data_IF_482987632358
#
_entry.id   IF_482987632358
#
_cell.length_a   1.000
_cell.length_b   1.000
_cell.length_c   1.000
_cell.angle_alpha   90.00
_cell.angle_beta   90.00
_cell.angle_gamma   90.00
#
_symmetry.space_group_name_H-M   'P 1'
#
loop_
_entity.id
_entity.type
_entity.pdbx_description
1 polymer ?
#
# COMPACT_ATOMS: atom_id res chain seq x y z
N UNK A 1 43.59 -19.71 10.60
CA UNK A 1 42.28 -20.18 11.14
C UNK A 1 41.17 -20.17 9.86
N UNK A 2 41.09 -21.34 9.51
CA UNK A 2 40.52 -22.27 8.34
C UNK A 2 39.34 -21.24 8.44
N UNK A 3 38.85 -20.66 7.38
CA UNK A 3 37.13 -19.78 7.37
C UNK A 3 36.65 -20.88 6.54
N UNK A 4 35.80 -21.56 7.52
CA UNK A 4 34.55 -22.57 7.32
C UNK A 4 33.69 -21.56 6.14
N UNK A 5 33.75 -22.65 5.18
CA UNK A 5 32.21 -22.09 3.85
C UNK A 5 30.90 -21.93 4.98
N UNK A 6 30.75 -20.57 4.31
CA UNK A 6 29.09 -20.45 4.91
C UNK A 6 28.43 -20.94 4.10
N UNK A 7 27.86 -22.20 4.81
CA UNK A 7 26.75 -23.54 4.52
C UNK A 7 26.04 -22.41 3.54
N UNK A 8 25.76 -22.90 2.22
CA UNK A 8 25.25 -21.91 1.74
C UNK A 8 23.35 -22.40 2.47
N UNK A 9 22.72 -21.10 2.07
CA UNK A 9 21.23 -21.37 2.46
C UNK A 9 19.99 -22.49 1.78
N UNK A 10 20.90 -22.92 0.83
CA UNK A 10 20.12 -23.58 -0.28
C UNK A 10 21.39 -24.83 -0.93
N UNK A 11 20.51 -25.89 -1.36
CA UNK A 11 21.10 -27.08 -2.09
C UNK A 11 21.40 -26.98 -3.75
N UNK A 12 20.24 -26.01 -4.46
CA UNK A 12 19.80 -25.87 -5.21
C UNK A 12 19.40 -24.54 -5.96
N UNK A 13 19.96 -24.35 -6.94
CA UNK A 13 19.03 -23.01 -7.98
C UNK A 13 18.57 -23.09 -9.14
N UNK A 14 17.22 -22.72 -9.21
CA UNK A 14 16.94 -23.34 -10.48
C UNK A 14 16.38 -21.59 -11.38
N UNK A 15 16.67 -21.82 -12.46
CA UNK A 15 16.37 -20.62 -13.56
C UNK A 15 15.36 -21.63 -14.02
N UNK A 16 14.07 -20.65 -14.29
CA UNK A 16 12.76 -21.26 -14.82
C UNK A 16 12.09 -20.34 -16.38
N UNK A 17 12.95 -20.73 -17.35
CA UNK A 17 12.90 -19.95 -18.55
C UNK A 17 12.25 -21.09 -19.58
N UNK A 18 11.69 -20.56 -20.48
CA UNK A 18 11.21 -21.34 -21.74
C UNK A 18 12.40 -21.17 -22.59
N UNK A 19 12.43 -22.54 -23.37
CA UNK A 19 13.13 -22.52 -24.56
C UNK A 19 13.38 -21.61 -25.83
N UNK A 20 12.17 -20.93 -25.76
CA UNK A 20 11.78 -19.96 -26.79
C UNK A 20 12.19 -18.63 -26.62
N UNK A 21 12.81 -18.54 -25.78
CA UNK A 21 12.87 -17.18 -24.68
C UNK A 21 14.52 -16.94 -24.08
N UNK A 22 15.66 -17.56 -25.68
CA UNK A 22 17.13 -17.24 -25.08
C UNK A 22 17.48 -15.46 -24.83
N UNK A 23 16.31 -14.65 -25.60
CA UNK A 23 16.50 -13.08 -25.26
C UNK A 23 16.63 -13.29 -23.27
N UNK A 24 15.26 -13.94 -23.31
CA UNK A 24 15.33 -13.62 -21.52
C UNK A 24 16.13 -14.24 -21.00
N UNK A 25 17.27 -15.33 -20.76
CA UNK A 25 18.02 -15.83 -20.61
C UNK A 25 19.29 -15.19 -20.50
N UNK A 26 19.56 -14.58 -21.63
CA UNK A 26 20.76 -13.55 -21.22
C UNK A 26 20.99 -12.98 -20.84
N UNK A 27 19.46 -12.00 -20.69
CA UNK A 27 19.07 -10.61 -19.94
C UNK A 27 19.45 -11.17 -18.85
N UNK A 28 18.89 -11.88 -18.09
CA UNK A 28 19.05 -12.66 -16.74
C UNK A 28 20.55 -12.87 -16.07
N UNK A 29 20.73 -14.06 -16.86
CA UNK A 29 22.40 -14.07 -16.41
C UNK A 29 23.19 -13.23 -16.57
N UNK A 30 22.93 -11.36 -17.20
CA UNK A 30 23.65 -10.16 -17.38
C UNK A 30 23.43 -9.58 -15.96
N UNK A 31 22.53 -9.64 -15.21
CA UNK A 31 21.88 -8.79 -14.05
C UNK A 31 22.48 -9.89 -12.44
N UNK A 32 23.02 -10.86 -12.91
CA UNK A 32 23.52 -11.93 -11.94
C UNK A 32 24.20 -10.92 -10.64
N UNK A 33 23.79 -10.49 -9.45
CA UNK A 33 25.29 -9.95 -8.91
C UNK A 33 25.84 -10.49 -8.39
N UNK A 34 27.63 -9.33 -8.28
CA UNK A 34 28.26 -10.30 -7.86
C UNK A 34 29.18 -10.03 -6.89
N UNK A 35 29.45 -11.11 -6.04
CA UNK A 35 29.47 -12.62 -5.86
C UNK A 35 27.95 -12.87 -5.48
N UNK A 36 27.29 -14.16 -6.76
CA UNK A 36 26.44 -14.63 -6.49
C UNK A 36 26.09 -15.70 -5.35
N UNK A 37 25.09 -14.94 -4.30
CA UNK A 37 24.78 -15.75 -3.32
C UNK A 37 23.97 -17.64 -2.75
N UNK A 38 23.76 -17.90 -4.12
CA UNK A 38 23.46 -19.45 -4.20
C UNK A 38 24.48 -20.23 -4.83
N UNK A 39 23.44 -21.75 -5.07
CA UNK A 39 24.81 -21.96 -5.63
C UNK A 39 24.69 -21.59 -7.18
N UNK A 40 25.45 -22.52 -8.03
CA UNK A 40 25.27 -22.23 -9.60
C UNK A 40 23.84 -22.87 -9.82
N UNK A 41 23.42 -21.55 -10.88
CA UNK A 41 22.05 -21.47 -11.94
C UNK A 41 21.71 -22.88 -12.99
N UNK A 42 20.96 -23.50 -12.49
CA UNK A 42 20.55 -24.54 -12.88
C UNK A 42 19.25 -23.83 -14.15
N UNK A 43 19.57 -23.68 -15.08
CA UNK A 43 18.58 -23.53 -16.25
C UNK A 43 17.47 -24.90 -16.22
N UNK A 44 16.25 -24.73 -15.83
CA UNK A 44 15.07 -25.39 -15.93
C UNK A 44 14.18 -25.13 -17.65
N UNK A 45 13.97 -25.79 -18.12
CA UNK A 45 13.47 -25.63 -19.05
C UNK A 45 11.59 -25.72 -18.84
N UNK A 46 11.22 -24.62 -18.56
CA UNK A 46 10.09 -23.99 -18.54
C UNK A 46 8.99 -24.38 -19.45
N UNK A 47 7.36 -24.95 -19.22
CA UNK A 47 6.87 -25.80 -19.81
C UNK A 47 5.77 -24.36 -20.60
N UNK A 48 5.55 -24.95 -21.96
CA UNK A 48 5.51 -23.92 -22.46
C UNK A 48 4.01 -24.31 -22.96
N UNK A 49 3.07 -23.60 -21.70
CA UNK A 49 1.34 -24.19 -21.94
C UNK A 49 1.00 -23.56 -23.42
N UNK A 50 1.53 -23.56 -24.28
CA UNK A 50 0.39 -23.32 -25.77
C UNK A 50 1.08 -24.93 -26.37
N UNK A 51 1.94 -25.38 -26.28
CA UNK A 51 2.21 -26.77 -26.50
C UNK A 51 1.08 -28.12 -25.59
N UNK A 52 0.43 -27.83 -25.12
CA UNK A 52 -0.67 -28.52 -24.06
C UNK A 52 -1.60 -28.11 -23.99
N UNK A 53 -2.57 -28.97 -23.71
CA UNK A 53 -3.90 -29.22 -23.90
C UNK A 53 -3.83 -29.19 -22.49
N UNK A 54 -4.64 -27.74 -21.95
CA UNK A 54 -5.46 -27.69 -20.04
C UNK A 54 -6.62 -28.48 -19.87
N UNK A 55 -6.40 -28.99 -19.30
CA UNK A 55 -7.65 -30.08 -18.44
C UNK A 55 -8.98 -29.13 -18.34
N UNK A 56 -9.85 -29.96 -18.63
CA UNK A 56 -11.45 -29.44 -19.01
C UNK A 56 -11.87 -28.19 -17.39
N UNK A 57 -10.79 -28.38 -16.70
CA UNK A 57 -11.53 -27.35 -15.59
C UNK A 57 -10.56 -26.47 -15.16
N UNK A 58 -9.39 -26.28 -16.35
CA UNK A 58 -8.43 -25.63 -16.04
C UNK A 58 -8.99 -23.42 -16.79
N UNK A 59 -9.16 -22.84 -16.06
CA UNK A 59 -9.87 -21.34 -16.76
C UNK A 59 -8.64 -20.16 -16.39
N UNK A 60 -8.05 -20.41 -16.26
CA UNK A 60 -6.20 -19.57 -16.16
C UNK A 60 -5.68 -18.88 -17.44
N UNK A 61 -6.10 -20.03 -18.83
CA UNK A 61 -5.33 -19.88 -19.55
C UNK A 61 -4.15 -21.14 -19.72
N UNK A 62 -3.45 -20.81 -21.04
CA UNK A 62 -2.35 -22.13 -21.48
C UNK A 62 -1.21 -21.20 -20.60
N UNK A 63 -0.95 -19.84 -20.44
CA UNK A 63 0.28 -19.83 -19.61
C UNK A 63 0.47 -19.57 -18.45
N UNK A 64 -1.02 -19.69 -17.66
CA UNK A 64 -0.97 -19.89 -16.16
C UNK A 64 -0.40 -21.41 -16.07
N UNK A 65 -1.42 -22.72 -17.34
CA UNK A 65 -1.20 -23.79 -16.81
C UNK A 65 0.67 -24.06 -16.77
N UNK A 66 1.19 -23.66 -17.86
CA UNK A 66 2.73 -23.75 -17.99
C UNK A 66 3.51 -23.31 -17.16
N UNK A 67 3.05 -22.56 -16.73
CA UNK A 67 3.92 -21.77 -14.87
C UNK A 67 3.47 -22.69 -13.59
N UNK A 68 2.21 -23.30 -13.75
CA UNK A 68 2.22 -24.17 -12.49
C UNK A 68 2.44 -25.33 -12.78
N UNK A 69 2.99 -25.91 -13.96
CA UNK A 69 2.85 -27.20 -14.60
C UNK A 69 4.77 -27.06 -14.25
N UNK A 70 5.19 -26.00 -14.39
CA UNK A 70 6.94 -26.35 -14.47
C UNK A 70 7.84 -25.80 -12.74
N UNK A 71 6.32 -25.41 -12.20
CA UNK A 71 6.89 -25.49 -10.51
C UNK A 71 6.63 -26.89 -10.26
N UNK A 72 5.44 -27.42 -9.99
CA UNK A 72 5.19 -28.59 -10.00
C UNK A 72 6.62 -29.40 -10.07
N UNK A 73 6.89 -29.15 -11.70
CA UNK A 73 8.14 -30.57 -12.19
C UNK A 73 9.40 -30.33 -11.05
N UNK A 74 9.89 -28.56 -11.22
CA UNK A 74 11.18 -28.75 -9.83
C UNK A 74 10.98 -29.31 -8.83
N UNK A 75 9.41 -29.11 -8.50
CA UNK A 75 8.87 -29.50 -6.96
C UNK A 75 9.00 -31.15 -6.82
N UNK A 76 8.60 -31.73 -7.94
CA UNK A 76 8.59 -33.19 -8.21
C UNK A 76 10.26 -34.37 -8.11
N UNK A 77 11.01 -33.08 -9.16
CA UNK A 77 12.29 -33.24 -9.20
C UNK A 77 13.38 -33.54 -8.04
N UNK A 78 13.10 -32.23 -6.69
CA UNK A 78 13.55 -32.17 -5.71
C UNK A 78 13.36 -33.42 -4.85
N UNK A 79 12.16 -34.14 -5.15
CA UNK A 79 11.32 -34.30 -4.01
C UNK A 79 11.95 -36.30 -4.31
N UNK A 80 12.15 -36.34 -5.83
CA UNK A 80 12.40 -37.72 -6.30
C UNK A 80 14.26 -38.01 -6.23
N UNK A 81 15.38 -36.81 -6.52
CA UNK A 81 16.22 -36.37 -5.93
C UNK A 81 16.71 -36.39 -4.74
N UNK A 82 15.65 -36.36 -3.68
CA UNK A 82 16.33 -36.14 -2.26
C UNK A 82 16.85 -34.76 -2.07
N UNK A 83 16.95 -33.99 -2.57
CA UNK A 83 16.88 -32.37 -2.69
C UNK A 83 16.37 -31.74 -1.61
N UNK A 84 16.79 -31.55 -0.37
CA UNK A 84 16.13 -30.78 0.83
C UNK A 84 15.84 -29.15 1.02
N UNK A 85 16.23 -28.84 -0.42
CA UNK A 85 16.55 -27.05 0.11
C UNK A 85 16.41 -26.96 -1.67
N UNK A 86 15.78 -25.68 -2.03
CA UNK A 86 15.61 -25.03 -3.60
C UNK A 86 15.80 -23.83 -3.66
N UNK A 87 16.41 -22.80 -4.34
CA UNK A 87 15.57 -21.52 -4.64
C UNK A 87 15.00 -21.66 -6.32
N UNK A 88 14.18 -20.94 -6.63
CA UNK A 88 13.60 -20.78 -8.22
C UNK A 88 13.33 -19.22 -7.94
N UNK A 89 14.32 -19.12 -9.83
CA UNK A 89 13.46 -17.89 -10.22
C UNK A 89 13.13 -17.46 -11.32
N UNK A 90 11.97 -17.08 -12.12
CA UNK A 90 11.37 -16.85 -13.25
C UNK A 90 12.66 -15.93 -14.43
N UNK A 91 12.12 -16.53 -15.58
CA UNK A 91 13.15 -15.64 -16.14
C UNK A 91 13.03 -14.22 -16.45
N UNK A 92 11.91 -13.67 -15.65
CA UNK A 92 11.50 -12.12 -15.24
C UNK A 92 11.80 -11.59 -14.13
N UNK A 93 12.46 -12.47 -12.99
CA UNK A 93 12.85 -11.93 -11.57
C UNK A 93 14.10 -10.85 -11.92
N UNK A 94 14.12 -9.82 -11.19
CA UNK A 94 15.28 -9.08 -11.28
C UNK A 94 15.55 -8.47 -9.64
N UNK A 95 16.88 -8.26 -9.72
CA UNK A 95 17.24 -7.80 -8.37
C UNK A 95 17.61 -6.57 -8.24
N UNK A 96 17.70 -5.92 -6.92
CA UNK A 96 17.87 -4.92 -6.39
C UNK A 96 19.44 -4.59 -6.72
N UNK A 97 19.63 -3.20 -6.18
CA UNK A 97 21.18 -3.36 -6.28
C UNK A 97 22.12 -4.20 -5.34
N UNK A 98 21.77 -3.70 -3.82
CA UNK A 98 22.43 -4.49 -2.84
C UNK A 98 21.60 -5.62 -2.74
N UNK A 99 22.07 -6.56 -3.40
CA UNK A 99 20.85 -7.88 -4.02
C UNK A 99 22.03 -8.53 -2.22
N UNK A 100 22.61 -8.87 -2.41
CA UNK A 100 23.60 -9.95 -1.34
C UNK A 100 23.59 -9.65 -0.24
N UNK A 101 24.03 -8.53 0.25
CA UNK A 101 23.69 -7.61 1.48
C UNK A 101 22.55 -7.92 2.63
N UNK A 102 21.27 -7.22 1.34
CA UNK A 102 20.17 -7.50 2.08
C UNK A 102 19.84 -9.12 2.10
N UNK A 103 19.79 -9.71 1.39
CA UNK A 103 19.42 -11.60 1.32
C UNK A 103 20.24 -12.38 2.36
N UNK A 104 21.64 -11.58 2.36
CA UNK A 104 22.82 -12.10 4.26
C UNK A 104 21.42 -11.70 5.34
N UNK A 105 21.25 -10.08 5.14
CA UNK A 105 20.49 -9.96 6.48
C UNK A 105 19.26 -11.35 6.81
N UNK A 106 17.96 -11.15 5.43
CA UNK A 106 16.95 -12.07 5.51
C UNK A 106 17.14 -12.87 6.20
N UNK A 107 18.23 -13.85 5.41
CA UNK A 107 18.43 -14.93 5.69
C UNK A 107 19.28 -15.49 6.95
N UNK A 108 19.81 -14.70 8.09
CA UNK A 108 20.58 -14.79 8.83
C UNK A 108 19.31 -14.77 10.19
N UNK A 109 18.17 -13.57 10.04
CA UNK A 109 17.23 -13.55 10.96
C UNK A 109 16.12 -14.70 10.46
N UNK A 110 16.26 -15.38 9.66
CA UNK A 110 15.07 -16.36 9.11
C UNK A 110 14.90 -17.95 10.60
N UNK A 111 13.46 -18.26 10.62
CA UNK A 111 13.15 -18.89 11.83
C UNK A 111 13.42 -19.89 11.70
N UNK A 112 14.61 -20.79 12.41
CA UNK A 112 14.87 -22.40 12.21
C UNK A 112 13.84 -23.39 11.65
N UNK A 113 12.39 -23.25 11.16
CA UNK A 113 11.34 -23.87 11.07
C UNK A 113 10.51 -23.30 9.62
N UNK A 114 11.37 -22.18 8.84
CA UNK A 114 10.90 -21.94 7.46
C UNK A 114 11.24 -23.29 6.49
N UNK A 115 9.54 -23.26 6.10
CA UNK A 115 9.54 -24.33 4.35
C UNK A 115 9.64 -23.38 3.81
N UNK A 116 8.80 -22.25 3.53
CA UNK A 116 8.65 -21.51 2.12
C UNK A 116 9.57 -19.98 2.55
N UNK A 117 10.50 -19.45 1.77
CA UNK A 117 10.51 -17.97 2.14
C UNK A 117 10.63 -17.27 0.95
N UNK A 118 9.69 -16.26 0.57
CA UNK A 118 9.83 -15.38 -0.59
C UNK A 118 10.46 -14.51 -0.74
N UNK A 119 11.50 -14.50 -2.16
CA UNK A 119 12.59 -12.93 -2.14
C UNK A 119 11.84 -12.33 -3.21
N UNK A 120 10.87 -12.54 -3.92
CA UNK A 120 9.77 -11.09 -4.41
C UNK A 120 8.60 -12.05 -4.30
N UNK A 121 7.49 -10.84 -4.42
CA UNK A 121 6.33 -11.61 -4.69
C UNK A 121 4.93 -10.09 -4.60
N UNK A 122 4.33 -10.72 -3.80
CA UNK A 122 3.41 -9.48 -3.97
C UNK A 122 2.05 -9.65 -2.57
N UNK A 123 2.06 -9.09 -1.47
CA UNK A 123 1.02 -9.16 -0.51
C UNK A 123 -0.14 -8.74 -0.96
N UNK A 124 -0.95 -10.00 -0.61
CA UNK A 124 -2.39 -9.15 -0.94
C UNK A 124 -3.20 -8.90 0.70
N UNK A 125 -4.43 -8.20 0.57
CA UNK A 125 -5.06 -8.12 1.58
C UNK A 125 -4.66 -7.62 2.58
N UNK A 126 -3.05 -7.02 2.11
CA UNK A 126 -2.55 -6.35 3.29
C UNK A 126 -2.68 -5.25 4.02
N UNK A 127 -3.89 -4.73 3.38
CA UNK A 127 -4.60 -3.34 4.20
C UNK A 127 -5.67 -3.80 5.09
N UNK A 128 -5.86 -5.29 4.85
CA UNK A 128 -6.45 -5.81 6.38
C UNK A 128 -6.46 -6.72 7.07
N UNK A 129 -5.05 -7.40 6.67
CA UNK A 129 -4.52 -8.32 7.08
C UNK A 129 -3.01 -8.24 7.18
N UNK A 130 -1.94 -7.25 7.61
CA UNK A 130 -1.00 -6.54 7.58
C UNK A 130 0.34 -7.73 7.79
N UNK A 131 1.31 -8.31 6.93
CA UNK A 131 2.39 -8.73 7.29
C UNK A 131 2.83 -9.06 8.76
N UNK A 132 2.49 -9.72 9.97
CA UNK A 132 3.21 -9.45 10.89
C UNK A 132 4.55 -9.91 10.95
N UNK A 133 5.01 -8.58 11.69
CA UNK A 133 6.61 -8.19 11.90
C UNK A 133 6.90 -9.95 12.95
N UNK A 134 8.39 -10.04 12.86
CA UNK A 134 8.88 -11.34 13.02
C UNK A 134 10.13 -10.71 14.27
N UNK A 135 10.67 -10.52 13.03
CA UNK A 135 12.15 -9.58 13.17
C UNK A 135 12.26 -8.27 12.64
N UNK A 136 13.13 -7.47 12.20
CA UNK A 136 14.01 -6.34 11.65
C UNK A 136 13.57 -6.67 9.75
N UNK A 137 14.13 -7.83 9.59
CA UNK A 137 14.09 -8.40 8.34
C UNK A 137 12.57 -9.27 7.65
N UNK A 138 12.28 -9.64 8.81
CA UNK A 138 11.56 -11.11 9.00
C UNK A 138 9.74 -10.82 8.88
N UNK A 139 9.28 -11.23 8.48
CA UNK A 139 7.60 -10.99 8.03
C UNK A 139 6.96 -12.70 8.52
N UNK A 140 6.28 -12.59 8.23
CA UNK A 140 4.78 -13.41 8.10
C UNK A 140 4.03 -12.70 7.72
N UNK A 141 3.61 -13.70 6.05
CA UNK A 141 2.21 -12.61 5.57
C UNK A 141 0.91 -13.63 5.94
N UNK A 142 0.08 -12.48 5.76
CA UNK A 142 -1.33 -13.47 5.55
C UNK A 142 -1.67 -14.13 4.32
N UNK A 143 -1.11 -13.62 3.05
CA UNK A 143 -0.94 -13.84 1.45
C UNK A 143 0.30 -13.40 0.96
N UNK A 144 0.66 -14.06 0.06
CA UNK A 144 1.34 -13.64 -0.59
C UNK A 144 1.08 -14.03 -2.38
N UNK A 145 1.27 -13.53 -3.57
CA UNK A 145 1.32 -13.69 -4.96
C UNK A 145 2.23 -13.22 -5.73
N UNK A 146 2.37 -13.76 -6.28
CA UNK A 146 3.63 -13.94 -7.66
C UNK A 146 4.33 -15.25 -7.30
N UNK A 147 4.97 -15.66 -8.30
CA UNK A 147 6.16 -16.80 -7.97
C UNK A 147 7.40 -16.69 -8.51
N UNK A 148 7.69 -15.40 -8.91
CA UNK A 148 9.38 -15.12 -9.62
C UNK A 148 9.90 -15.52 -9.28
N UNK A 149 10.44 -15.41 -7.70
CA UNK A 149 10.87 -15.56 -6.71
C UNK A 149 10.79 -16.15 -5.32
N UNK A 150 11.28 -17.27 -4.93
CA UNK A 150 11.13 -18.09 -3.59
C UNK A 150 11.81 -19.26 -3.55
N UNK A 151 12.04 -19.29 -2.15
CA UNK A 151 12.83 -20.57 -1.39
C UNK A 151 12.13 -21.65 -1.30
N UNK A 152 12.59 -22.88 -0.84
CA UNK A 152 11.99 -24.23 -0.17
C UNK A 152 12.16 -24.99 0.28
N UNK A 153 11.93 -25.63 1.49
CA UNK A 153 13.10 -25.96 2.54
C UNK A 153 12.36 -27.34 3.36
N UNK A 154 12.92 -28.47 3.35
CA UNK A 154 12.64 -29.31 3.97
C UNK A 154 11.76 -29.96 3.26
N UNK A 155 11.61 -31.56 3.07
CA UNK A 155 10.97 -32.63 2.59
C UNK A 155 9.39 -32.92 3.48
N UNK A 156 9.21 -32.42 4.56
CA UNK A 156 8.09 -32.25 4.62
C UNK A 156 6.88 -31.43 4.39
N UNK A 157 7.81 -30.17 3.91
CA UNK A 157 7.19 -28.59 3.43
C UNK A 157 7.01 -28.98 1.93
N UNK A 158 7.82 -29.82 1.18
CA UNK A 158 8.03 -29.63 -0.54
C UNK A 158 6.78 -31.39 -0.42
N UNK A 159 6.64 -31.93 0.58
CA UNK A 159 5.42 -33.16 0.21
C UNK A 159 3.70 -32.66 0.58
N UNK A 160 4.29 -31.14 2.03
CA UNK A 160 2.56 -30.55 1.70
C UNK A 160 2.52 -29.78 0.43
N UNK A 161 3.50 -29.09 -0.02
CA UNK A 161 2.96 -27.82 -1.26
C UNK A 161 2.87 -29.31 -2.32
N UNK A 162 3.29 -30.17 -2.52
CA UNK A 162 2.45 -31.14 -3.95
C UNK A 162 1.14 -31.33 -3.75
N UNK A 163 1.17 -32.01 -2.32
CA UNK A 163 -0.36 -32.29 -1.76
C UNK A 163 -1.30 -31.18 -2.19
N UNK A 164 -1.06 -29.96 -1.78
CA UNK A 164 -1.66 -28.59 -1.80
C UNK A 164 -2.10 -28.23 -3.60
N UNK A 165 -0.84 -28.59 -4.20
CA UNK A 165 -0.66 -27.88 -5.65
C UNK A 165 -1.43 -28.97 -6.26
N UNK A 166 -1.53 -30.26 -5.89
CA UNK A 166 -2.39 -31.54 -6.75
C UNK A 166 -4.18 -31.53 -6.25
N UNK A 167 -4.37 -30.98 -5.32
CA UNK A 167 -5.09 -30.63 -4.61
C UNK A 167 -6.84 -30.02 -5.66
N UNK A 168 -7.47 -30.77 -6.09
CA UNK A 168 -8.14 -30.29 -7.20
C UNK A 168 -9.31 -29.11 -6.40
N UNK A 169 -9.62 -27.96 -6.09
CA UNK A 169 -10.31 -26.84 -5.28
C UNK A 169 -9.62 -25.59 -5.95
N UNK A 170 -9.54 -25.82 -7.57
CA UNK A 170 -9.20 -24.38 -8.17
C UNK A 170 -10.66 -23.88 -8.35
N UNK A 171 -9.96 -22.16 -7.63
CA UNK A 171 -11.16 -21.48 -8.64
C UNK A 171 -11.22 -20.72 -9.88
N UNK A 172 -11.89 -20.35 -10.09
CA UNK A 172 -12.20 -20.15 -11.72
C UNK A 172 -11.03 -18.24 -11.49
N UNK A 173 -10.36 -18.81 -12.81
CA UNK A 173 -8.86 -18.29 -13.06
C UNK A 173 -7.71 -18.17 -12.33
N UNK A 174 -8.01 -19.20 -10.81
CA UNK A 174 -6.25 -19.24 -10.27
C UNK A 174 -5.58 -19.52 -11.10
N UNK A 175 -4.50 -19.18 -10.29
CA UNK A 175 -2.75 -19.53 -11.35
C UNK A 175 -2.43 -19.63 -9.77
N UNK A 176 -0.97 -20.50 -10.11
CA UNK A 176 -0.59 -21.58 -8.79
C UNK A 176 -0.24 -19.95 -8.00
N UNK A 177 0.08 -19.30 -7.87
CA UNK A 177 0.47 -18.25 -6.93
C UNK A 177 -0.88 -18.02 -5.84
N UNK A 178 -2.22 -17.45 -6.66
CA UNK A 178 -3.23 -17.88 -5.71
C UNK A 178 -3.55 -18.96 -4.49
N UNK A 179 -3.17 -20.19 -5.75
CA UNK A 179 -3.19 -21.38 -4.93
C UNK A 179 -2.58 -21.13 -3.56
N UNK A 180 -1.11 -20.99 -3.68
CA UNK A 180 -0.09 -20.83 -2.52
C UNK A 180 -0.36 -19.55 -1.60
N UNK A 181 -1.01 -19.06 -2.15
CA UNK A 181 -1.66 -17.53 -1.01
C UNK A 181 -2.83 -18.57 -0.16
N UNK A 182 -3.77 -18.93 -0.54
CA UNK A 182 -4.55 -19.52 0.15
C UNK A 182 -3.82 -20.74 1.07
N UNK A 183 -3.10 -21.20 0.73
CA UNK A 183 -2.05 -22.50 1.79
C UNK A 183 -1.43 -21.58 3.18
N UNK A 184 -1.15 -20.45 2.00
CA UNK A 184 -0.98 -19.29 3.23
C UNK A 184 -1.67 -18.75 4.11
N UNK A 185 -2.75 -18.71 4.00
CA UNK A 185 -3.96 -17.92 4.49
C UNK A 185 -4.23 -18.66 5.28
N UNK A 186 -5.20 -20.21 5.43
CA UNK A 186 -4.67 -21.27 6.35
C UNK A 186 -4.19 -20.84 7.31
N UNK A 187 -3.26 -21.10 6.78
CA UNK A 187 -1.84 -21.07 8.72
C UNK A 187 -1.45 -20.05 9.10
N UNK A 188 -2.15 -19.33 8.62
CA UNK A 188 -2.30 -17.44 9.12
C UNK A 188 -3.60 -17.85 9.89
N UNK A 189 -4.87 -17.89 9.65
CA UNK A 189 -6.03 -18.09 10.38
C UNK A 189 -5.90 -19.14 11.24
N UNK A 190 -5.62 -20.54 10.99
CA UNK A 190 -5.55 -21.40 11.94
C UNK A 190 -4.22 -20.85 13.21
N UNK A 191 -3.59 -19.89 13.34
CA UNK A 191 -2.42 -19.38 14.12
C UNK A 191 -3.08 -18.00 14.75
N UNK A 192 -3.69 -17.49 14.18
CA UNK A 192 -4.90 -16.20 14.95
C UNK A 192 -5.83 -16.91 15.46
N UNK A 193 -6.35 -17.97 15.35
CA UNK A 193 -7.43 -18.57 15.72
C UNK A 193 -7.43 -19.72 17.34
N UNK A 194 -6.09 -19.64 17.40
CA UNK A 194 -5.11 -20.61 18.61
C UNK A 194 -5.67 -21.95 18.09
N UNK A 195 -5.99 -22.07 16.79
CA UNK A 195 -6.49 -23.60 16.13
C UNK A 195 -5.32 -24.39 16.48
N UNK A 196 -5.28 -25.92 16.19
CA UNK A 196 -4.24 -26.88 16.10
C UNK A 196 -3.76 -26.49 15.11
N UNK A 197 -2.44 -26.30 14.95
CA UNK A 197 -1.73 -26.19 13.12
C UNK A 197 -1.85 -27.32 12.95
N UNK A 198 -2.43 -28.00 12.26
CA UNK A 198 -2.69 -29.45 11.57
C UNK A 198 -0.80 -29.94 10.99
N UNK A 199 -1.12 -30.85 10.77
CA UNK A 199 0.72 -31.45 9.98
C UNK A 199 0.81 -31.14 8.81
N UNK A 200 -0.02 -30.23 7.98
CA UNK A 200 -0.17 -29.93 7.04
C UNK A 200 0.11 -27.84 6.73
N UNK A 201 0.29 -27.54 7.65
CA UNK A 201 1.06 -26.53 7.67
C UNK A 201 2.17 -25.82 7.33
N UNK A 202 2.56 -24.93 6.13
CA UNK A 202 4.15 -24.61 6.22
C UNK A 202 4.53 -23.24 7.01
N UNK A 203 5.46 -23.01 7.47
CA UNK A 203 5.92 -21.87 8.11
C UNK A 203 6.34 -20.98 6.86
N UNK A 204 5.70 -19.36 6.48
CA UNK A 204 5.89 -18.84 5.33
C UNK A 204 6.96 -17.20 5.88
N UNK A 205 7.78 -17.18 5.04
CA UNK A 205 8.22 -16.01 5.64
C UNK A 205 8.37 -15.13 4.64
N UNK A 206 8.41 -13.35 4.29
CA UNK A 206 8.71 -12.93 3.69
C UNK A 206 9.74 -11.62 4.33
N UNK A 207 10.81 -11.06 3.42
CA UNK A 207 11.38 -9.91 3.92
C UNK A 207 10.67 -8.62 4.51
N UNK A 208 11.19 -7.91 4.84
CA UNK A 208 10.75 -6.66 5.29
C UNK A 208 10.36 -5.70 4.28
N UNK A 209 11.67 -5.56 2.85
CA UNK A 209 11.84 -5.36 1.52
C UNK A 209 11.56 -6.51 0.69
N UNK A 210 11.01 -6.54 -0.85
CA UNK A 210 11.24 -7.09 -1.80
C UNK A 210 12.82 -7.24 -2.25
N UNK A 211 13.24 -8.06 -1.73
CA UNK A 211 14.78 -8.36 -3.02
C UNK A 211 14.77 -8.50 -3.97
N UNK A 212 13.34 -8.88 -5.08
CA UNK A 212 13.26 -9.33 -6.13
C UNK A 212 11.71 -8.98 -6.46
N UNK A 213 12.21 -8.28 -7.74
CA UNK A 213 11.43 -7.49 -8.80
C UNK A 213 11.16 -8.33 -9.85
N UNK A 214 10.14 -8.16 -10.61
CA UNK A 214 9.47 -8.12 -11.89
C UNK A 214 9.93 -7.61 -13.02
N UNK A 215 11.12 -7.95 -13.76
CA UNK A 215 11.57 -7.68 -15.22
C UNK A 215 10.42 -6.68 -16.15
N UNK A 216 10.74 -5.70 -16.69
CA UNK A 216 9.90 -4.65 -17.35
C UNK A 216 9.73 -5.79 -18.94
N UNK A 217 9.46 -6.85 -18.75
CA UNK A 217 9.16 -7.81 -20.15
C UNK A 217 7.77 -8.30 -20.04
N UNK A 218 7.44 -8.17 -21.38
CA UNK A 218 6.31 -8.78 -21.71
C UNK A 218 5.29 -9.91 -21.22
N UNK A 219 4.81 -10.06 -20.22
CA UNK A 219 4.19 -11.06 -19.18
C UNK A 219 3.71 -12.20 -20.46
N UNK A 220 4.51 -14.18 -20.48
CA UNK A 220 3.57 -14.50 -21.28
C UNK A 220 2.77 -15.04 -20.70
N UNK A 221 2.56 -14.64 -19.19
CA UNK A 221 0.70 -15.23 -18.86
C UNK A 221 -0.22 -14.18 -18.97
N UNK A 222 -0.42 -13.18 -18.77
CA UNK A 222 -1.05 -11.93 -19.33
C UNK A 222 -1.10 -10.71 -19.95
N UNK A 223 0.21 -11.11 -20.80
CA UNK A 223 0.54 -10.23 -21.44
C UNK A 223 0.92 -8.63 -21.49
N UNK A 224 0.65 -8.39 -20.13
CA UNK A 224 1.11 -6.99 -19.59
C UNK A 224 2.39 -6.48 -19.79
N UNK A 225 2.99 -5.62 -19.82
CA UNK A 225 4.16 -4.57 -20.24
C UNK A 225 4.45 -3.54 -19.38
N UNK A 226 5.51 -3.45 -18.66
CA UNK A 226 6.18 -2.50 -17.68
C UNK A 226 7.39 -1.63 -18.40
N UNK A 227 7.42 -0.35 -17.70
CA UNK A 227 8.73 0.48 -18.74
C UNK A 227 9.95 0.14 -17.71
N UNK A 228 9.65 -0.15 -16.33
CA UNK A 228 10.72 -0.54 -15.44
C UNK A 228 10.47 -2.15 -14.56
N UNK A 229 11.29 -2.21 -13.86
CA UNK A 229 11.26 -3.17 -13.24
C UNK A 229 10.48 -2.92 -11.82
N UNK A 230 9.50 -3.83 -11.56
CA UNK A 230 8.35 -3.55 -10.87
C UNK A 230 8.88 -4.41 -9.08
N UNK A 231 8.59 -3.54 -8.16
CA UNK A 231 8.27 -3.91 -6.70
C UNK A 231 7.07 -3.90 -6.58
N UNK A 232 6.54 -4.71 -5.70
CA UNK A 232 5.18 -4.58 -5.45
C UNK A 232 5.51 -3.88 -3.40
N UNK A 233 4.17 -3.63 -2.98
CA UNK A 233 4.36 -2.78 -1.54
C UNK A 233 4.85 -3.63 -0.48
N UNK A 234 5.99 -3.37 -0.04
CA UNK A 234 6.96 -3.93 1.00
C UNK A 234 6.31 -3.95 2.34
N UNK A 235 6.79 -5.58 3.16
CA UNK A 235 6.05 -6.03 4.31
C UNK A 235 6.13 -4.92 5.74
N UNK A 236 6.94 -4.53 5.34
CA UNK A 236 7.59 -3.22 6.29
C UNK A 236 6.57 -1.78 5.97
N UNK A 237 6.39 -2.00 4.68
CA UNK A 237 5.09 -0.23 4.48
C UNK A 237 4.14 -1.21 4.61
N UNK A 238 3.44 -2.43 4.62
CA UNK A 238 2.02 -2.88 4.80
C UNK A 238 1.36 -2.62 6.38
N UNK A 239 2.65 -2.17 7.39
CA UNK A 239 2.37 -1.77 8.32
C UNK A 239 2.60 -0.58 8.73
N UNK A 240 2.17 0.57 7.93
CA UNK A 240 1.89 2.02 7.61
C UNK A 240 1.48 2.36 9.12
N UNK A 241 1.69 2.01 10.10
CA UNK A 241 1.41 2.45 11.97
C UNK A 241 2.22 3.63 12.32
N UNK A 242 3.51 4.50 11.75
CA UNK A 242 4.00 5.02 11.96
C UNK A 242 4.36 6.12 11.25
N UNK A 243 4.04 6.13 9.52
CA UNK A 243 4.05 7.28 9.05
C UNK A 243 3.05 8.56 8.95
N UNK A 244 3.33 9.85 9.33
CA UNK A 244 1.97 10.53 9.50
C UNK A 244 1.55 10.51 8.18
N UNK A 245 -0.14 10.90 9.00
CA UNK A 245 -1.18 11.44 7.59
C UNK A 245 -1.93 12.69 8.36
N UNK A 246 -1.64 13.21 7.53
CA UNK A 246 -2.02 15.25 8.18
C UNK A 246 -3.07 15.14 7.48
N UNK A 247 -4.74 15.27 8.41
CA UNK A 247 -5.84 15.45 8.49
C UNK A 247 -6.12 17.30 8.04
N UNK A 248 -6.40 17.91 7.03
CA UNK A 248 -6.74 19.27 7.39
C UNK A 248 -8.33 19.40 7.44
N UNK A 249 -8.87 19.79 8.69
CA UNK A 249 -10.03 19.82 9.38
C UNK A 249 -10.41 21.43 9.53
N UNK A 250 -11.21 21.57 9.13
CA UNK A 250 -12.65 22.86 9.01
C UNK A 250 -13.76 23.02 8.43
N UNK A 251 -14.72 23.64 9.03
CA UNK A 251 -15.81 23.42 8.09
C UNK A 251 -16.03 23.76 7.16
N UNK A 252 -17.04 23.82 6.09
CA UNK A 252 -17.24 24.01 4.70
C UNK A 252 -16.95 25.53 4.70
N UNK A 253 -16.09 25.96 3.59
CA UNK A 253 -15.33 27.94 3.83
C UNK A 253 -14.82 28.07 4.74
N UNK A 254 -13.95 27.52 5.27
CA UNK A 254 -13.42 27.78 6.38
C UNK A 254 -12.37 28.32 6.05
N UNK A 255 -11.36 28.32 4.94
CA UNK A 255 -10.05 28.71 4.40
C UNK A 255 -9.13 27.14 3.89
N UNK A 256 -10.17 25.93 4.22
CA UNK A 256 -9.35 24.59 4.14
C UNK A 256 -9.16 23.95 2.49
N UNK A 257 -9.44 24.55 1.37
CA UNK A 257 -9.05 24.28 -0.07
C UNK A 257 -8.39 25.23 0.07
N UNK A 258 -7.34 26.25 0.65
CA UNK A 258 -6.60 26.94 0.16
C UNK A 258 -5.07 26.05 1.06
N UNK A 259 -5.49 25.89 2.53
CA UNK A 259 -4.51 25.42 2.88
C UNK A 259 -4.10 23.79 2.26
N UNK A 260 -5.04 23.08 1.83
CA UNK A 260 -4.74 21.52 1.59
C UNK A 260 -4.33 22.34 -0.04
N UNK A 261 -3.87 23.13 -0.42
CA UNK A 261 -3.29 23.63 -1.42
C UNK A 261 -2.39 24.21 -1.68
N UNK A 262 -1.95 24.91 -0.60
CA UNK A 262 -0.60 24.83 0.34
C UNK A 262 0.17 23.98 0.41
N UNK A 263 -0.12 22.57 0.77
CA UNK A 263 0.40 21.45 1.42
C UNK A 263 0.57 20.96 0.23
N UNK A 264 -0.12 20.65 -0.95
CA UNK A 264 -0.19 20.05 -2.36
C UNK A 264 1.40 21.45 -3.02
N UNK A 265 1.62 22.13 -2.83
CA UNK A 265 2.91 22.93 -3.42
C UNK A 265 3.55 22.55 -2.78
N UNK A 266 3.46 22.23 -1.58
CA UNK A 266 4.63 22.09 -0.57
C UNK A 266 5.10 20.54 -0.74
N UNK A 267 4.67 19.86 -1.88
CA UNK A 267 4.75 18.59 -2.02
C UNK A 267 4.21 17.40 -1.26
N UNK A 268 2.94 17.68 -0.45
CA UNK A 268 2.21 16.85 0.15
C UNK A 268 1.41 15.82 -0.86
N UNK A 269 1.30 14.56 -0.57
CA UNK A 269 0.20 13.78 -1.48
C UNK A 269 -0.85 14.25 -1.08
N UNK A 270 -1.66 14.69 -1.53
CA UNK A 270 -3.34 14.78 -1.49
C UNK A 270 -4.34 14.41 -2.30
N UNK A 271 -3.54 13.30 -3.55
CA UNK A 271 -4.13 12.72 -4.03
C UNK A 271 -3.94 13.40 -5.27
N UNK A 272 -4.46 11.65 -6.64
CA UNK A 272 -3.86 11.80 -7.76
C UNK A 272 -4.99 12.60 -8.74
N UNK A 273 -6.01 12.60 -8.13
CA UNK A 273 -7.22 13.39 -8.97
C UNK A 273 -7.71 14.25 -7.61
N UNK A 274 -7.76 15.98 -7.93
CA UNK A 274 -8.09 16.82 -6.91
C UNK A 274 -9.25 17.85 -7.53
N UNK A 275 -10.33 17.58 -7.00
CA UNK A 275 -11.26 18.15 -7.61
C UNK A 275 -11.52 19.23 -6.40
N UNK A 276 -12.83 20.02 -6.94
CA UNK A 276 -13.51 21.18 -5.94
C UNK A 276 -14.10 22.00 -6.73
N UNK A 277 -14.43 22.79 -6.11
CA UNK A 277 -15.56 23.99 -6.71
C UNK A 277 -15.06 25.23 -7.35
N UNK A 278 -13.18 25.06 -7.16
CA UNK A 278 -12.27 26.23 -7.41
C UNK A 278 -12.07 26.21 -9.05
N UNK A 279 -11.66 26.77 -10.22
CA UNK A 279 -11.37 26.34 -10.91
C UNK A 279 -9.73 25.87 -11.34
N UNK A 280 -9.15 25.68 -9.81
CA UNK A 280 -7.76 25.37 -9.87
C UNK A 280 -7.80 23.28 -8.93
N UNK A 281 -8.92 23.03 -8.19
CA UNK A 281 -9.37 22.28 -7.63
C UNK A 281 -8.97 22.71 -6.00
N UNK A 282 -10.40 21.96 -5.61
CA UNK A 282 -10.35 22.76 -4.45
C UNK A 282 -9.63 22.09 -2.65
N UNK A 283 -8.48 21.46 -3.64
CA UNK A 283 -7.33 20.60 -3.22
C UNK A 283 -7.76 18.68 -1.91
N UNK A 284 -9.29 18.64 -3.26
CA UNK A 284 -10.04 17.37 -1.72
C UNK A 284 -9.90 16.00 -3.52
N UNK A 285 -8.95 15.18 -2.83
CA UNK A 285 -9.23 13.86 -3.24
C UNK A 285 -10.60 13.46 -3.60
N UNK A 286 -10.83 13.06 -4.99
CA UNK A 286 -12.05 12.60 -5.58
C UNK A 286 -12.57 11.24 -4.81
N UNK A 287 -11.72 10.60 -4.42
CA UNK A 287 -12.22 9.05 -3.85
C UNK A 287 -12.02 9.56 -2.40
N UNK A 288 -11.77 11.00 -1.44
CA UNK A 288 -12.03 10.91 -0.02
C UNK A 288 -13.42 11.68 -0.08
N UNK A 289 -13.65 12.37 -1.57
CA UNK A 289 -14.81 13.53 -1.26
C UNK A 289 -16.09 12.63 -1.72
N UNK A 290 -16.08 11.55 -2.44
CA UNK A 290 -17.14 9.88 -2.78
C UNK A 290 -17.18 9.57 -1.26
N UNK A 291 -16.05 9.18 -0.64
CA UNK A 291 -16.45 8.21 0.69
C UNK A 291 -16.89 9.05 1.61
N UNK A 292 -16.73 10.46 2.21
CA UNK A 292 -17.41 11.44 2.92
C UNK A 292 -18.74 11.51 2.59
N UNK A 293 -18.97 11.14 1.22
CA UNK A 293 -20.54 12.10 0.78
C UNK A 293 -21.51 10.72 0.95
N UNK A 294 -20.86 9.39 0.52
CA UNK A 294 -21.39 8.35 0.33
C UNK A 294 -21.94 7.90 2.34
N UNK A 295 -20.71 8.26 3.47
CA UNK A 295 -21.19 8.26 4.38
C UNK A 295 -21.98 9.35 5.22
N UNK A 296 -22.19 10.61 5.03
CA UNK A 296 -22.66 11.55 5.36
C UNK A 296 -22.73 12.64 4.59
N UNK A 297 -23.97 12.89 3.46
CA UNK A 297 -24.67 13.83 2.21
C UNK A 297 -24.38 14.78 2.52
N UNK A 298 -24.35 15.93 2.31
CA UNK A 298 -24.10 17.70 2.48
C UNK A 298 -25.94 17.56 2.21
N UNK A 299 -26.70 18.13 3.51
CA UNK A 299 -25.73 18.79 4.28
C UNK A 299 -25.98 18.47 5.70
N UNK A 300 -26.52 16.93 5.54
CA UNK A 300 -26.20 16.00 6.79
C UNK A 300 -25.28 16.20 7.87
N UNK A 301 -25.93 16.06 9.20
CA UNK A 301 -24.91 16.19 10.35
C UNK A 301 -24.45 14.66 10.77
N UNK A 302 -25.23 13.10 10.44
CA UNK A 302 -24.89 12.14 11.09
C UNK A 302 -25.18 11.47 9.70
N UNK A 303 -23.69 10.82 10.21
CA UNK A 303 -23.51 9.69 9.24
C UNK A 303 -24.74 8.51 8.73
N UNK A 304 -24.66 7.79 8.02
CA UNK A 304 -25.83 6.99 7.82
C UNK A 304 -25.21 5.38 7.74
N UNK A 305 -23.97 5.53 7.77
CA UNK A 305 -22.88 4.11 7.88
C UNK A 305 -22.69 4.00 9.34
N UNK A 306 -22.19 2.01 10.06
CA UNK A 306 -21.68 2.32 11.21
C UNK A 306 -20.27 2.52 11.58
N UNK A 307 -20.06 3.05 12.42
CA UNK A 307 -19.08 4.17 12.99
C UNK A 307 -17.60 2.90 12.67
N UNK A 308 -17.74 1.57 13.18
CA UNK A 308 -16.56 0.65 12.99
C UNK A 308 -16.35 0.21 11.04
N UNK A 309 -17.30 0.87 10.58
CA UNK A 309 -17.25 0.45 8.77
C UNK A 309 -16.75 1.87 8.66
N UNK A 310 -17.23 2.87 8.60
CA UNK A 310 -16.26 3.74 8.35
C UNK A 310 -14.89 4.16 8.49
N UNK A 311 -14.69 3.81 9.72
CA UNK A 311 -13.16 3.57 10.69
C UNK A 311 -12.35 2.89 9.25
N UNK A 312 -12.95 1.81 8.92
CA UNK A 312 -12.49 0.68 8.05
C UNK A 312 -11.87 1.44 6.60
N UNK A 313 -12.93 1.87 6.41
CA UNK A 313 -13.43 2.52 4.54
C UNK A 313 -12.10 3.67 4.80
N UNK A 314 -12.12 4.21 5.65
CA UNK A 314 -11.02 5.40 6.09
C UNK A 314 -9.93 4.94 5.94
N UNK A 315 -9.65 4.25 6.81
CA UNK A 315 -8.24 3.26 7.25
C UNK A 315 -7.74 2.83 5.67
N UNK A 316 -8.43 2.20 5.02
CA UNK A 316 -8.46 1.58 3.50
C UNK A 316 -7.84 2.70 2.63
N UNK A 317 -9.03 3.69 2.61
CA UNK A 317 -7.97 5.04 1.72
C UNK A 317 -6.83 5.56 2.16
N UNK A 318 -6.75 6.15 3.28
CA UNK A 318 -5.85 6.45 3.57
C UNK A 318 -4.29 5.55 3.75
N UNK A 319 -4.26 4.70 4.28
CA UNK A 319 -3.28 3.36 3.40
C UNK A 319 -2.59 3.45 2.18
N UNK A 320 -3.70 3.35 1.17
CA UNK A 320 -3.34 3.44 0.07
C UNK A 320 -2.23 5.02 -0.23
N UNK A 321 -3.04 6.04 0.56
CA UNK A 321 -2.47 6.89 -0.26
C UNK A 321 -1.02 7.27 0.82
N UNK A 322 -0.70 6.42 2.05
CA UNK A 322 0.59 6.50 2.88
C UNK A 322 1.50 5.94 1.75
N UNK A 323 0.83 4.44 1.22
CA UNK A 323 2.11 4.06 0.14
C UNK A 323 2.63 4.95 -1.13
N UNK A 324 1.04 5.40 -1.48
CA UNK A 324 1.31 6.68 -2.59
C UNK A 324 3.36 7.87 -2.20
N UNK A 325 2.60 8.56 -0.93
CA UNK A 325 3.32 9.27 -0.79
C UNK A 325 4.72 8.88 -0.27
N UNK A 326 5.07 7.82 0.37
CA UNK A 326 6.16 6.98 0.47
C UNK A 326 6.96 6.60 -0.72
N UNK A 327 6.25 6.13 -1.75
CA UNK A 327 7.25 5.81 -2.82
C UNK A 327 7.38 6.92 -3.41
N UNK A 328 7.00 8.34 -3.11
CA UNK A 328 7.22 9.43 -3.94
C UNK A 328 7.79 10.46 -3.07
N UNK A 329 8.14 9.78 -1.94
CA UNK A 329 9.09 10.33 -0.33
C UNK A 329 8.56 11.53 -0.13
N UNK A 330 7.62 11.68 0.19
CA UNK A 330 6.88 12.72 0.81
C UNK A 330 5.66 12.28 1.82
N UNK A 331 4.87 12.88 2.21
CA UNK A 331 4.14 12.79 3.79
C UNK A 331 2.73 12.72 2.70
N UNK A 332 1.79 12.05 3.21
CA UNK A 332 0.33 12.07 2.93
C UNK A 332 -0.73 13.10 3.47
N UNK A 333 -1.64 13.59 3.27
CA UNK A 333 -3.04 14.50 3.32
C UNK A 333 -4.00 13.76 2.90
N UNK A 334 -5.02 14.51 3.27
CA UNK A 334 -6.34 14.85 2.87
C UNK A 334 -6.80 16.01 3.79
N UNK A 335 -8.08 16.22 2.73
CA UNK A 335 -8.85 17.05 3.00
C UNK A 335 -10.26 16.96 2.66
N UNK A 336 -11.63 17.37 3.81
CA UNK A 336 -12.57 17.09 3.09
C UNK A 336 -13.70 17.54 4.20
N UNK A 337 -14.40 18.77 4.20
CA UNK A 337 -15.01 19.41 5.57
C UNK A 337 -15.55 18.48 6.68
N UNK A 338 -16.39 17.21 6.00
CA UNK A 338 -16.95 16.15 7.17
C UNK A 338 -15.77 15.28 7.84
N UNK A 339 -14.14 15.16 7.61
CA UNK A 339 -13.60 15.05 8.29
C UNK A 339 -13.38 15.41 9.56
N UNK A 340 -13.97 16.59 9.77
CA UNK A 340 -14.51 17.42 11.22
C UNK A 340 -15.50 16.19 12.35
N UNK A 341 -16.32 15.71 11.07
CA UNK A 341 -17.58 14.73 12.21
C UNK A 341 -17.01 13.37 12.03
N UNK A 342 -15.22 13.05 11.26
CA UNK A 342 -14.92 11.52 10.87
C UNK A 342 -13.66 11.73 12.01
N UNK A 343 -13.02 12.76 12.87
CA UNK A 343 -11.70 12.69 13.85
C UNK A 343 -11.59 11.78 14.42
N UNK A 344 -12.92 11.43 15.50
CA UNK A 344 -12.55 9.92 15.86
C UNK A 344 -12.61 9.10 15.10
N UNK A 345 -12.91 8.64 14.20
CA UNK A 345 -12.85 7.27 13.03
C UNK A 345 -11.93 7.51 12.63
N UNK A 346 -10.86 8.71 12.23
CA UNK A 346 -9.51 9.00 11.84
C UNK A 346 -8.52 8.42 12.54
N UNK A 347 -8.94 8.33 13.73
CA UNK A 347 -7.94 8.29 15.35
C UNK A 347 -8.27 6.85 15.71
N UNK A 348 -9.38 6.08 15.03
CA UNK A 348 -9.82 4.48 15.84
C UNK A 348 -8.95 3.95 13.93
N UNK A 349 -9.09 4.61 13.13
CA UNK A 349 -7.79 3.80 12.04
C UNK A 349 -6.60 4.09 12.26
N UNK A 350 -6.16 5.35 12.97
CA UNK A 350 -4.70 5.31 11.68
C UNK A 350 -3.79 5.58 13.87
N UNK A 351 -4.85 6.06 15.44
CA UNK A 351 -3.95 6.10 16.19
C UNK A 351 -2.79 7.15 16.50
N UNK A 352 -1.92 7.00 16.43
CA UNK A 352 -0.65 7.70 16.83
C UNK A 352 0.04 8.19 15.44
N UNK A 353 -0.42 7.84 14.55
CA UNK A 353 -0.13 8.42 12.94
C UNK A 353 -0.88 9.20 12.42
N UNK A 354 -2.12 9.64 13.21
CA UNK A 354 -2.63 10.99 13.10
C UNK A 354 -2.41 12.66 13.15
N UNK A 355 -1.96 13.27 12.11
CA UNK A 355 -1.67 14.60 12.63
C UNK A 355 -2.68 15.87 12.42
N UNK A 356 -3.41 16.54 12.98
CA UNK A 356 -4.58 17.34 12.54
C UNK A 356 -3.89 18.82 12.04
N UNK A 357 -4.40 19.23 11.07
CA UNK A 357 -3.93 20.82 10.65
C UNK A 357 -5.16 21.47 11.12
N UNK A 358 -5.93 22.12 12.05
CA UNK A 358 -6.70 22.64 12.34
C UNK A 358 -7.35 24.30 11.54
N UNK A 359 -8.09 24.36 11.25
CA UNK A 359 -7.97 25.46 9.94
C UNK A 359 -9.08 26.86 10.77
N UNK A 360 -8.77 27.50 11.44
CA UNK A 360 -9.77 28.44 12.34
C UNK A 360 -10.52 29.68 11.35
N UNK A 361 -11.32 29.90 11.22
CA UNK A 361 -12.52 31.02 10.86
C UNK A 361 -12.85 31.33 11.71
N UNK A 362 -13.36 32.54 11.82
CA UNK A 362 -15.10 32.73 12.60
C UNK A 362 -16.00 32.19 12.02
N UNK A 363 -17.01 30.71 12.89
CA UNK A 363 -17.95 30.31 12.50
C UNK A 363 -18.70 30.81 11.66
N UNK A 364 -19.37 32.55 12.49
CA UNK A 364 -20.59 33.50 11.35
C UNK A 364 -19.91 33.88 9.86
N UNK A 365 -18.69 33.81 10.25
CA UNK A 365 -18.18 34.31 8.59
C UNK A 365 -18.03 32.82 7.78
N UNK A 366 -18.38 32.08 8.11
CA UNK A 366 -17.57 30.58 7.57
C UNK A 366 -19.33 30.40 7.09
N UNK A 367 -20.57 30.26 8.10
CA UNK A 367 -21.92 30.09 8.17
C UNK A 367 -22.42 30.87 6.79
N UNK A 368 -22.19 32.47 6.95
CA UNK A 368 -22.89 33.99 5.66
C UNK A 368 -21.94 33.03 4.43
N UNK A 369 -21.06 32.64 4.09
CA UNK A 369 -20.19 32.60 3.22
C UNK A 369 -21.03 31.26 3.00
N UNK A 370 -21.35 29.95 3.40
CA UNK A 370 -22.11 28.85 2.64
C UNK A 370 -23.52 29.71 2.10
N UNK A 371 -23.82 30.39 3.16
CA UNK A 371 -25.30 30.12 2.76
C UNK A 371 -25.44 31.45 1.04
N UNK A 372 -24.54 32.06 1.01
CA UNK A 372 -24.47 32.97 -0.11
C UNK A 372 -24.08 32.20 -1.34
N UNK A 373 -23.20 30.92 -1.00
CA UNK A 373 -22.79 30.14 -2.09
C UNK A 373 -24.07 29.21 -2.06
N UNK A 374 -24.91 28.94 -1.40
CA UNK A 374 -26.04 27.71 -1.39
C UNK A 374 -27.65 28.96 -2.55
N UNK A 375 -27.46 30.16 -2.02
CA UNK A 375 -28.50 31.36 -2.66
C UNK A 375 -28.04 31.21 -3.81
N UNK A 376 -26.69 31.37 -4.22
CA UNK A 376 -26.39 32.11 -5.65
C UNK A 376 -26.98 30.47 -6.72
N UNK A 377 -26.63 29.44 -5.91
CA UNK A 377 -26.51 28.03 -6.81
C UNK A 377 -27.59 27.48 -6.46
N UNK A 378 -28.99 27.55 -6.89
CA UNK A 378 -30.41 26.64 -6.29
C UNK A 378 -30.27 25.43 -7.02
N UNK A 379 -30.77 24.02 -6.65
CA UNK A 379 -30.27 23.23 -7.45
C UNK A 379 -29.23 22.70 -7.02
N UNK A 380 -27.95 23.23 -6.83
CA UNK A 380 -26.84 22.20 -7.04
C UNK A 380 -26.67 21.26 -5.82
N UNK A 381 -25.61 19.46 -5.66
CA UNK A 381 -25.49 19.26 -4.88
C UNK A 381 -24.98 19.62 -3.43
N UNK A 382 -24.40 20.85 -3.82
CA UNK A 382 -23.63 21.57 -2.51
C UNK A 382 -24.78 22.75 -1.74
N UNK A 383 -26.38 22.85 -2.15
CA UNK A 383 -26.75 24.15 -1.98
C UNK A 383 -27.95 23.57 -0.97
N UNK A 384 -27.86 24.28 0.21
CA UNK A 384 -28.84 24.03 1.10
C UNK A 384 -29.60 25.16 2.15
N UNK A 385 -30.98 25.68 2.29
CA UNK A 385 -31.24 26.26 3.51
C UNK A 385 -30.49 27.09 4.43
N UNK A 386 -30.57 27.88 4.71
CA UNK A 386 -29.84 28.85 5.89
C UNK A 386 -29.52 28.04 6.66
N UNK A 387 -30.57 27.70 7.68
CA UNK A 387 -30.74 26.68 8.48
C UNK A 387 -30.04 25.80 8.87
N UNK A 388 -29.96 24.65 7.84
CA UNK A 388 -29.35 23.88 7.53
C UNK A 388 -27.47 23.76 7.34
N UNK A 389 -27.30 25.27 6.55
CA UNK A 389 -25.63 25.54 6.54
C UNK A 389 -25.43 26.35 8.34
N UNK A 390 -26.51 26.52 8.33
CA UNK A 390 -25.85 27.08 10.31
C UNK A 390 -25.97 25.72 10.97
N UNK A 391 -26.75 25.09 11.10
CA UNK A 391 -26.41 23.49 11.92
C UNK A 391 -25.33 22.24 11.44
N UNK A 392 -24.96 22.39 10.20
CA UNK A 392 -24.14 22.09 9.22
C UNK A 392 -22.63 22.35 10.17
N UNK A 393 -22.82 23.15 10.06
CA UNK A 393 -21.02 24.40 10.22
C UNK A 393 -20.72 24.21 11.73
N UNK A 394 -22.08 24.61 12.99
CA UNK A 394 -21.97 24.64 13.61
C UNK A 394 -21.12 22.44 14.52
N UNK A 395 -22.02 21.88 13.76
CA UNK A 395 -21.92 20.71 14.10
C UNK A 395 -20.36 20.27 13.64
N UNK A 396 -20.00 20.29 12.94
CA UNK A 396 -18.24 20.04 12.11
C UNK A 396 -17.70 20.83 13.16
N UNK A 397 -17.61 22.34 13.29
CA UNK A 397 -16.34 22.90 14.64
C UNK A 397 -16.49 21.99 15.54
N UNK A 398 -17.89 22.18 16.43
CA UNK A 398 -18.49 21.20 17.71
C UNK A 398 -17.55 19.51 17.51
N UNK A 399 -17.48 19.40 16.47
CA UNK A 399 -16.96 17.30 16.79
C UNK A 399 -15.25 17.74 16.41
N UNK A 400 -14.80 18.87 15.75
CA UNK A 400 -13.24 19.34 15.78
C UNK A 400 -12.90 19.53 16.80
N UNK A 401 -13.30 20.28 17.64
CA UNK A 401 -12.78 20.60 18.57
C UNK A 401 -12.91 19.83 19.96
N UNK A 402 -14.34 19.15 19.77
CA UNK A 402 -14.44 18.18 21.35
C UNK A 402 -13.43 17.33 20.78
N UNK A 403 -13.48 16.74 19.51
CA UNK A 403 -12.29 15.54 19.81
C UNK A 403 -10.53 16.14 20.15
N UNK A 404 -10.08 17.36 19.26
CA UNK A 404 -9.04 17.96 19.75
C UNK A 404 -8.95 18.07 21.37
N UNK A 405 -9.81 18.48 21.89
CA UNK A 405 -9.51 18.37 23.58
C UNK A 405 -10.31 17.37 24.47
N UNK A 406 -10.56 15.79 23.69
CA UNK A 406 -10.82 14.90 24.36
C UNK A 406 -9.22 13.65 23.94
N UNK A 407 -8.44 14.69 23.04
CA UNK A 407 -7.30 13.50 22.28
C UNK A 407 -6.30 14.66 22.30
N UNK A 408 -5.27 15.11 23.58
CA UNK A 408 -4.10 15.63 23.47
C UNK A 408 -3.19 15.33 23.09
N UNK A 409 -3.13 14.01 23.24
CA UNK A 409 -1.81 12.64 22.71
C UNK A 409 -1.72 13.34 21.44
N UNK A 410 -2.77 13.50 20.22
CA UNK A 410 -3.04 13.51 18.97
C UNK A 410 -2.25 15.29 18.48
N UNK A 411 -1.21 15.33 17.92
CA UNK A 411 -0.60 16.62 17.31
C UNK A 411 -1.11 17.61 16.50
N UNK A 412 -1.21 18.76 17.21
CA UNK A 412 -2.35 19.52 16.32
C UNK A 412 -1.68 20.97 15.87
N UNK A 413 -1.45 21.02 14.56
CA UNK A 413 -1.19 22.52 14.32
C UNK A 413 -2.35 23.38 13.69
N UNK A 414 -2.71 24.72 14.29
CA UNK A 414 -3.65 25.73 13.96
C UNK A 414 -3.45 26.94 12.79
N UNK A 415 -4.07 27.19 12.14
CA UNK A 415 -3.65 27.79 11.37
C UNK A 415 -5.02 29.05 11.59
N UNK A 416 -4.66 30.11 11.57
CA UNK A 416 -5.35 31.03 11.48
C UNK A 416 -5.69 31.54 9.91
N UNK A 417 -6.88 31.63 9.54
CA UNK A 417 -6.83 31.73 8.52
C UNK A 417 -6.37 33.35 7.78
N UNK A 418 -6.93 34.10 9.11
CA UNK A 418 -6.63 35.37 8.76
C UNK A 418 -5.12 35.96 8.64
N UNK A 419 -4.57 35.35 9.40
CA UNK A 419 -2.85 35.02 9.66
C UNK A 419 -2.23 34.67 8.77
N UNK A 420 -2.96 33.49 7.92
CA UNK A 420 -2.27 33.13 6.68
C UNK A 420 -2.73 34.15 5.84
N UNK A 421 -3.51 34.67 5.54
CA UNK A 421 -3.62 36.36 4.00
C UNK A 421 -3.08 37.10 4.49
N UNK A 422 -2.81 37.33 5.89
CA UNK A 422 -1.61 39.11 5.76
C UNK A 422 -0.31 38.37 5.78
N UNK A 423 0.54 37.18 6.32
CA UNK A 423 1.38 37.16 6.15
C UNK A 423 1.88 35.21 6.18
N UNK A 424 1.47 35.03 4.48
CA UNK A 424 1.30 33.57 4.42
C UNK A 424 2.65 32.85 4.36
N UNK A 425 4.13 34.14 4.55
CA UNK A 425 5.38 33.34 4.83
C UNK A 425 5.41 32.53 5.74
N UNK A 426 5.05 33.57 7.08
CA UNK A 426 5.04 32.76 8.34
C UNK A 426 4.48 31.61 8.13
N UNK A 427 3.44 31.70 8.50
CA UNK A 427 2.11 30.48 8.74
C UNK A 427 2.69 29.56 7.90
N UNK A 428 3.31 30.19 6.52
CA UNK A 428 3.96 28.54 5.81
C UNK A 428 4.97 27.86 6.26
N UNK A 429 5.89 28.43 7.02
CA UNK A 429 7.27 28.04 7.32
C UNK A 429 6.87 27.50 8.84
N UNK A 430 5.75 27.58 9.36
CA UNK A 430 5.43 26.79 10.96
C UNK A 430 4.76 25.82 10.23
N UNK A 431 4.09 25.86 9.13
CA UNK A 431 3.53 24.84 8.62
C UNK A 431 4.24 23.68 8.00
N UNK A 432 5.50 24.10 7.46
CA UNK A 432 6.76 22.87 7.00
C UNK A 432 7.38 22.39 8.24
N UNK A 433 7.44 23.30 9.32
CA UNK A 433 8.20 22.59 10.70
C UNK A 433 7.07 21.73 10.89
N UNK A 434 5.92 21.37 11.01
CA UNK A 434 5.11 20.77 11.73
C UNK A 434 4.64 19.37 10.70
N UNK A 435 4.83 19.78 9.33
CA UNK A 435 4.90 18.21 8.57
C UNK A 435 6.15 17.78 8.18
N UNK A 436 6.93 18.66 8.36
CA UNK A 436 8.48 17.59 8.89
C UNK A 436 9.14 17.09 7.78
N UNK A 437 8.78 18.10 6.74
CA UNK A 437 9.25 17.96 4.82
C UNK A 437 10.32 19.24 4.87
N UNK A 438 11.17 18.87 3.53
CA UNK A 438 11.95 19.97 2.79
C UNK A 438 11.93 20.24 1.64
N UNK A 439 10.55 21.12 1.62
CA UNK A 439 10.59 21.93 0.33
C UNK A 439 11.92 22.53 -0.32
N UNK A 440 11.64 22.56 -1.63
CA UNK A 440 12.36 23.29 -2.77
C UNK A 440 11.78 24.70 -2.25
N UNK A 441 12.73 26.11 -2.70
CA UNK A 441 12.77 27.23 -2.65
C UNK A 441 11.02 27.84 -3.69
N UNK A 442 11.32 27.54 -4.74
CA UNK A 442 10.26 26.97 -5.57
C UNK A 442 8.92 26.90 -5.39
N UNK A 443 8.62 25.53 -4.25
CA UNK A 443 7.83 25.22 -3.82
C UNK A 443 7.07 26.01 -2.66
N UNK A 444 8.43 26.42 -2.31
CA UNK A 444 7.61 27.21 -0.89
C UNK A 444 6.79 28.42 -1.67
N UNK A 445 7.55 29.52 -2.74
CA UNK A 445 7.31 30.70 -3.70
C UNK A 445 5.80 30.51 -4.12
N UNK A 446 5.77 28.55 -4.86
CA UNK A 446 4.30 28.37 -5.00
C UNK A 446 3.17 28.41 -4.00
N UNK A 447 3.69 28.47 -3.03
CA UNK A 447 2.96 28.09 -1.84
C UNK A 447 2.06 29.07 -1.15
N UNK A 448 3.58 29.93 -1.05
CA UNK A 448 3.42 31.55 -0.87
C UNK A 448 1.89 32.37 -1.76
N UNK A 449 2.64 32.04 -3.46
CA UNK A 449 1.97 32.87 -4.22
C UNK A 449 0.59 31.89 -4.15
N UNK A 450 0.07 30.85 -4.38
CA UNK A 450 -1.46 30.72 -3.97
C UNK A 450 -2.42 31.28 -3.25
N UNK A 451 -1.58 31.95 -1.89
CA UNK A 451 -2.40 32.69 -0.50
C UNK A 451 -2.50 33.84 -1.83
N UNK A 452 -3.46 33.89 -2.00
CA UNK A 452 -4.26 35.36 -2.75
C UNK A 452 -4.65 36.25 -2.00
N UNK A 453 -3.85 37.71 -2.11
CA UNK A 453 -4.25 38.47 -1.03
C UNK A 453 -6.11 38.99 -1.41
N UNK A 454 -6.68 38.73 -2.61
CA UNK A 454 -7.92 39.31 -3.48
C UNK A 454 -8.98 38.01 -2.65
N UNK A 455 -8.60 37.33 -2.22
CA UNK A 455 -9.62 35.78 -2.04
C UNK A 455 -10.77 36.85 -0.57
N UNK A 456 -10.27 37.71 -0.28
CA UNK A 456 -10.75 38.59 0.96
C UNK A 456 -12.21 38.80 0.31
N UNK A 457 -12.54 38.84 -0.97
CA UNK A 457 -14.01 39.03 -1.60
C UNK A 457 -14.97 37.86 -2.46
N UNK A 458 -14.49 36.60 -1.99
CA UNK A 458 -14.48 35.64 -2.76
C UNK A 458 -14.89 34.23 -1.79
N UNK A 459 -14.68 34.60 -0.24
CA UNK A 459 -14.27 33.26 1.01
C UNK A 459 -15.59 33.04 1.01
#
# INVERSE_FOLDING_TARGET
MISMPTKKIVERCFLMNLDRRDDRLREWMQQLPQPWPFPDVERFAAIDGRKLSTPEQWRAGNGAWGCYRSHLLILEKCLLEGIDSYVVFEDDAGFVPDFVEHLEAYVRELPEDWGLAYLGGQHLYAAKHPPKKISDHIYRPYNVNRTHAFMVRGRATMKALYRHLNWNDWHLKHHIDHHLGRLTQRRYEALVQGKNVEKESIPVYTPDRWLVGQLPTKSNICGRKWTQTRFFNDAKNADHSDAPFFAVLGPHRSGTSCVAMVMHHLGVHMGNELGGYEATGGGEAIGLAQLCEKAMRFPAIDPKIPDGQLAKQLKAWIVARKAEAIRDRTVAGGKYPHLCRFASHLYEALGNSLRIIAVDRPIEASIRSLQDRSSRHPGQWFAAGDDACDKLQRSLLEHRETFIQQHPEVLVHRINFAKLTEDPETVINELIAFLGIEPTAEEIDSAIAHVNPQLRKFG
#
